data_IF_094929627544
#
_entry.id   IF_094929627544
#
_cell.length_a   1.000
_cell.length_b   1.000
_cell.length_c   1.000
_cell.angle_alpha   90.00
_cell.angle_beta   90.00
_cell.angle_gamma   90.00
#
_symmetry.space_group_name_H-M   'P 1'
#
loop_
_entity.id
_entity.type
_entity.pdbx_description
1 polymer ?
#
# COMPACT_ATOMS: atom_id res chain seq x y z
N UNK A 1 18.66 -19.20 -7.27
CA UNK A 1 17.91 -18.07 -8.60
C UNK A 1 17.59 -16.66 -7.30
N UNK A 2 16.55 -17.30 -6.17
CA UNK A 2 16.44 -16.21 -5.44
C UNK A 2 16.92 -15.43 -4.18
N UNK A 3 18.44 -15.83 -4.07
CA UNK A 3 19.34 -15.20 -3.40
C UNK A 3 19.65 -13.79 -2.95
N UNK A 4 20.35 -13.59 -4.33
CA UNK A 4 21.04 -12.73 -4.71
C UNK A 4 20.25 -11.41 -4.90
N UNK A 5 18.46 -11.50 -5.47
CA UNK A 5 17.66 -10.71 -5.01
C UNK A 5 16.95 -10.04 -3.88
N UNK A 6 16.40 -11.62 -2.92
CA UNK A 6 16.41 -11.75 -1.49
C UNK A 6 17.17 -10.65 -0.82
N UNK A 7 18.74 -10.65 -1.21
CA UNK A 7 19.35 -10.02 -0.77
C UNK A 7 19.58 -8.31 -0.98
N UNK A 8 19.50 -8.13 -2.09
CA UNK A 8 19.39 -7.02 -2.63
C UNK A 8 17.51 -5.98 -2.05
N UNK A 9 16.78 -6.38 -1.75
CA UNK A 9 15.88 -5.98 -1.07
C UNK A 9 15.89 -6.15 -0.10
N UNK A 10 16.16 -6.93 0.92
CA UNK A 10 16.77 -6.63 2.10
C UNK A 10 17.66 -5.55 2.64
N UNK A 11 18.74 -5.45 1.53
CA UNK A 11 19.77 -4.46 1.89
C UNK A 11 19.38 -2.78 1.64
N UNK A 12 18.35 -3.02 0.58
CA UNK A 12 17.11 -1.90 0.11
C UNK A 12 16.30 -1.42 1.78
N UNK A 13 15.96 -2.19 1.88
CA UNK A 13 15.41 -2.15 3.12
C UNK A 13 16.11 -1.46 4.49
N UNK A 14 16.75 -1.90 4.33
CA UNK A 14 17.19 -1.37 5.72
C UNK A 14 18.42 0.30 5.25
N UNK A 15 18.73 0.24 4.54
CA UNK A 15 18.82 1.63 3.78
C UNK A 15 18.06 2.97 3.97
N UNK A 16 16.66 2.54 3.37
CA UNK A 16 15.07 3.06 3.00
C UNK A 16 15.09 3.22 4.49
N UNK A 17 15.11 2.47 5.40
CA UNK A 17 14.52 2.59 6.94
C UNK A 17 15.66 3.83 7.91
N UNK A 18 16.96 3.49 7.55
CA UNK A 18 17.85 3.93 7.91
C UNK A 18 17.64 5.87 7.53
N UNK A 19 17.43 6.03 5.48
CA UNK A 19 17.04 7.25 5.76
C UNK A 19 16.27 7.85 5.90
N UNK A 20 15.02 6.87 5.97
CA UNK A 20 13.46 7.74 6.39
C UNK A 20 13.61 8.28 7.44
N UNK A 21 14.31 7.17 8.85
CA UNK A 21 14.32 7.41 10.23
C UNK A 21 14.78 8.95 10.55
N UNK A 22 16.05 9.08 9.34
CA UNK A 22 16.69 10.42 9.72
C UNK A 22 16.07 11.16 8.90
N UNK A 23 15.45 11.36 7.90
CA UNK A 23 14.66 12.32 7.23
C UNK A 23 13.72 12.84 8.45
N UNK A 24 13.03 12.05 9.29
CA UNK A 24 11.99 11.91 10.29
C UNK A 24 12.73 12.61 10.92
N UNK A 25 13.82 12.16 11.59
CA UNK A 25 14.54 13.54 12.56
C UNK A 25 15.30 14.74 12.21
N UNK A 26 15.24 15.10 11.20
CA UNK A 26 15.42 16.28 10.39
C UNK A 26 14.16 17.00 10.08
N UNK A 27 12.78 16.56 10.53
CA UNK A 27 11.60 17.48 10.43
C UNK A 27 11.62 18.43 11.74
N UNK A 28 10.97 19.68 11.52
CA UNK A 28 10.56 20.53 11.94
C UNK A 28 8.81 20.39 12.93
N UNK A 29 8.86 20.61 14.24
CA UNK A 29 7.88 20.31 14.79
C UNK A 29 6.38 20.70 14.38
N UNK A 30 6.45 21.86 13.52
CA UNK A 30 4.97 21.81 13.44
C UNK A 30 4.70 20.80 12.07
N UNK A 31 5.56 20.11 11.47
CA UNK A 31 5.55 18.67 10.95
C UNK A 31 4.62 17.70 11.36
N UNK A 32 5.08 17.46 12.95
CA UNK A 32 4.28 16.60 13.67
C UNK A 32 3.30 16.58 14.72
N UNK A 33 3.17 18.10 14.19
CA UNK A 33 2.06 18.84 14.76
C UNK A 33 0.52 18.33 14.11
N UNK A 34 0.40 17.79 12.58
CA UNK A 34 0.18 17.10 11.82
C UNK A 34 -0.53 15.42 12.25
N UNK A 35 -1.83 15.38 12.18
CA UNK A 35 -2.67 14.12 12.94
C UNK A 35 -1.93 13.02 12.07
N UNK A 36 -1.94 13.68 10.57
CA UNK A 36 -1.11 12.36 9.47
C UNK A 36 0.23 12.01 9.87
N UNK A 37 0.66 12.40 10.67
CA UNK A 37 2.61 12.28 10.86
C UNK A 37 2.87 12.13 12.87
N UNK A 38 1.60 11.33 13.55
CA UNK A 38 1.66 11.24 14.41
C UNK A 38 2.84 10.05 14.37
N UNK A 39 3.62 9.87 15.98
CA UNK A 39 4.64 9.08 16.07
C UNK A 39 4.52 7.49 15.90
N UNK A 40 3.05 7.16 16.29
CA UNK A 40 2.53 5.71 16.02
C UNK A 40 2.34 5.51 14.09
N UNK A 41 2.00 6.73 13.77
CA UNK A 41 1.49 6.12 12.64
C UNK A 41 2.76 6.34 11.36
N UNK A 42 3.66 7.22 11.88
CA UNK A 42 5.14 7.17 11.19
C UNK A 42 6.16 6.12 11.40
N UNK A 43 5.62 5.57 13.16
CA UNK A 43 6.36 4.21 12.88
C UNK A 43 6.17 3.33 12.00
N UNK A 44 4.52 3.07 11.84
CA UNK A 44 4.04 1.98 10.94
C UNK A 44 4.39 2.95 9.60
N UNK A 45 4.46 3.17 9.08
CA UNK A 45 4.73 3.92 8.01
C UNK A 45 6.50 3.44 7.99
N UNK A 46 7.39 3.80 8.30
CA UNK A 46 8.82 2.95 8.69
C UNK A 46 8.78 1.36 8.47
N UNK A 47 7.80 1.10 9.07
CA UNK A 47 7.85 -0.27 9.18
C UNK A 47 7.39 -1.11 8.46
N UNK A 48 6.47 -0.47 7.50
CA UNK A 48 5.68 -1.42 6.38
C UNK A 48 5.85 -0.40 4.95
N UNK A 49 5.96 0.69 5.17
CA UNK A 49 6.07 1.57 3.32
C UNK A 49 7.18 0.71 3.33
N UNK A 50 8.19 0.93 4.05
CA UNK A 50 10.14 0.58 3.84
C UNK A 50 9.64 -1.08 3.04
N UNK A 51 9.03 -1.85 4.15
CA UNK A 51 8.84 -3.33 3.55
C UNK A 51 8.52 -3.29 1.97
N UNK A 52 7.03 -2.76 2.33
CA UNK A 52 6.24 -2.68 0.53
C UNK A 52 7.41 -1.94 -0.59
N UNK A 53 8.41 -1.31 -0.21
CA UNK A 53 8.77 -1.01 -1.67
C UNK A 53 9.79 -2.25 -2.06
N UNK A 54 10.43 -3.45 -1.20
CA UNK A 54 10.64 -4.40 -1.19
C UNK A 54 9.56 -5.30 -2.27
N UNK A 55 8.86 -5.28 -2.27
CA UNK A 55 7.40 -5.90 -3.35
C UNK A 55 7.77 -5.45 -4.88
N UNK A 56 8.22 -3.94 -4.85
CA UNK A 56 8.24 -3.70 -6.11
C UNK A 56 9.89 -4.01 -6.72
N UNK A 57 10.28 -4.75 -5.99
CA UNK A 57 12.37 -4.78 -6.10
C UNK A 57 12.23 -6.28 -5.46
N UNK A 58 13.31 -6.61 -5.66
CA UNK A 58 14.26 -7.89 -5.07
C UNK A 58 13.80 -8.80 -6.31
N UNK A 59 12.87 -10.09 -5.42
CA UNK A 59 12.44 -11.26 -5.81
C UNK A 59 11.11 -11.10 -6.81
N UNK A 60 10.55 -10.37 -6.75
CA UNK A 60 9.65 -10.15 -7.42
C UNK A 60 9.72 -9.58 -9.26
N UNK A 61 10.58 -8.70 -9.36
CA UNK A 61 11.37 -8.16 -10.21
C UNK A 61 12.07 -9.82 -11.24
N UNK A 62 12.59 -10.21 -10.20
CA UNK A 62 13.06 -12.44 -11.43
C UNK A 62 12.08 -12.70 -11.56
N UNK A 63 10.64 -12.95 -10.80
CA UNK A 63 9.81 -13.71 -10.91
C UNK A 63 8.92 -13.18 -12.41
N UNK A 64 8.66 -12.15 -12.61
CA UNK A 64 8.22 -11.17 -13.43
C UNK A 64 9.27 -11.23 -14.78
N UNK A 65 10.00 -10.85 -14.94
CA UNK A 65 11.15 -10.91 -15.72
C UNK A 65 11.50 -12.55 -16.19
N UNK A 66 11.22 -13.51 -15.52
CA UNK A 66 11.38 -15.30 -15.96
C UNK A 66 9.88 -15.40 -16.32
N UNK A 67 8.56 -15.30 -15.98
CA UNK A 67 8.06 -15.15 -16.73
C UNK A 67 7.54 -14.36 -18.12
N UNK A 68 8.29 -13.07 -18.11
CA UNK A 68 8.07 -13.00 -19.48
C UNK A 68 8.88 -13.29 -20.35
N UNK A 69 10.01 -13.72 -20.11
CA UNK A 69 11.07 -14.49 -20.77
C UNK A 69 10.13 -15.88 -21.24
N UNK A 70 9.70 -16.85 -19.93
CA UNK A 70 8.86 -18.09 -20.70
C UNK A 70 7.96 -17.86 -21.63
N UNK A 71 7.33 -16.46 -21.46
CA UNK A 71 6.22 -16.69 -22.49
C UNK A 71 7.01 -16.19 -23.63
N UNK A 72 7.57 -15.38 -23.59
CA UNK A 72 8.38 -15.14 -24.95
C UNK A 72 9.25 -16.28 -25.80
N UNK A 73 9.78 -16.88 -25.08
CA UNK A 73 10.47 -18.52 -25.43
C UNK A 73 9.69 -19.78 -25.92
N UNK A 74 8.55 -19.52 -25.00
CA UNK A 74 7.13 -20.29 -25.43
C UNK A 74 6.86 -19.63 -26.79
N UNK A 75 6.17 -18.64 -26.61
CA UNK A 75 5.73 -18.43 -28.19
C UNK A 75 6.98 -18.39 -29.50
N UNK A 76 7.99 -18.13 -29.34
CA UNK A 76 8.66 -18.30 -30.39
C UNK A 76 9.10 -19.90 -30.79
N UNK A 77 9.33 -20.72 -29.65
CA UNK A 77 9.12 -21.95 -30.15
C UNK A 77 7.95 -22.83 -30.69
N UNK A 78 6.90 -22.46 -29.79
CA UNK A 78 5.77 -22.42 -31.06
C UNK A 78 5.37 -22.41 -32.45
N UNK A 79 5.54 -20.89 -32.62
CA UNK A 79 6.26 -20.39 -33.92
C UNK A 79 7.05 -21.20 -34.67
N UNK A 80 7.53 -21.61 -34.61
CA UNK A 80 9.11 -22.13 -35.14
C UNK A 80 8.32 -23.63 -35.27
N UNK A 81 7.94 -24.60 -34.49
CA UNK A 81 7.92 -25.42 -34.81
C UNK A 81 6.14 -26.01 -35.74
N UNK A 82 5.38 -25.07 -34.68
CA UNK A 82 4.31 -25.12 -35.58
C UNK A 82 3.28 -24.09 -35.77
N UNK A 83 3.24 -22.90 -36.88
CA UNK A 83 2.35 -21.80 -37.03
C UNK A 83 0.85 -21.95 -37.03
N UNK A 84 0.68 -22.98 -37.88
CA UNK A 84 -1.06 -23.65 -37.81
C UNK A 84 -1.47 -23.89 -36.11
N UNK A 85 -0.43 -24.31 -35.28
CA UNK A 85 -1.56 -24.82 -34.06
C UNK A 85 -1.27 -23.84 -33.16
N UNK A 86 -0.24 -22.76 -33.26
CA UNK A 86 -0.08 -22.01 -32.20
C UNK A 86 -1.08 -20.91 -32.78
N UNK A 87 -1.69 -20.29 -34.05
CA UNK A 87 -2.36 -19.67 -34.61
C UNK A 87 -3.92 -20.00 -33.56
N UNK A 88 -3.83 -21.17 -33.68
CA UNK A 88 -5.40 -21.91 -33.17
C UNK A 88 -5.49 -20.98 -31.77
N UNK A 89 -4.61 -21.74 -30.82
CA UNK A 89 -4.06 -21.48 -29.50
C UNK A 89 -4.26 -19.73 -29.46
N UNK A 90 -3.68 -19.10 -30.71
CA UNK A 90 -3.59 -17.55 -30.17
C UNK A 90 -5.29 -17.26 -30.52
N UNK A 91 -6.10 -17.57 -31.15
CA UNK A 91 -7.19 -17.41 -31.18
C UNK A 91 -8.55 -17.78 -29.62
N UNK A 92 -7.47 -18.45 -29.06
CA UNK A 92 -8.55 -18.40 -28.08
C UNK A 92 -8.22 -17.33 -26.60
N UNK A 93 -6.58 -17.02 -26.93
CA UNK A 93 -6.03 -16.37 -25.83
C UNK A 93 -6.71 -15.36 -25.70
N UNK A 94 -7.41 -14.27 -26.05
CA UNK A 94 -8.45 -13.03 -26.30
C UNK A 94 -9.47 -13.61 -25.20
N UNK A 95 -10.22 -15.10 -25.35
CA UNK A 95 -11.09 -15.31 -24.49
C UNK A 95 -10.60 -15.68 -23.06
N UNK A 96 -9.41 -16.24 -22.63
CA UNK A 96 -8.67 -16.45 -21.79
C UNK A 96 -8.06 -15.44 -21.11
N UNK A 97 -8.05 -14.21 -21.90
CA UNK A 97 -7.53 -12.79 -20.89
C UNK A 97 -8.93 -12.08 -20.64
N UNK A 98 -9.64 -12.19 -21.56
CA UNK A 98 -11.19 -11.91 -21.04
C UNK A 98 -11.79 -12.23 -19.74
N UNK A 99 -11.85 -13.68 -19.66
CA UNK A 99 -11.92 -14.23 -18.62
C UNK A 99 -11.42 -13.87 -17.36
N UNK A 100 -10.37 -13.83 -17.31
CA UNK A 100 -8.65 -13.59 -16.35
C UNK A 100 -9.33 -12.17 -15.72
N UNK A 101 -9.62 -11.06 -17.22
CA UNK A 101 -9.67 -10.33 -16.72
C UNK A 101 -11.09 -9.55 -16.23
N UNK A 102 -12.32 -10.41 -16.43
CA UNK A 102 -13.01 -10.07 -15.47
C UNK A 102 -13.22 -10.56 -14.30
N UNK A 103 -12.67 -12.17 -13.65
CA UNK A 103 -12.53 -12.50 -12.55
C UNK A 103 -11.57 -11.57 -11.85
N UNK A 104 -10.74 -10.91 -12.53
CA UNK A 104 -9.54 -9.55 -11.28
C UNK A 104 -10.61 -8.62 -11.06
N UNK A 105 -11.45 -8.56 -12.08
CA UNK A 105 -12.48 -7.05 -11.75
C UNK A 105 -13.06 -7.50 -10.57
N UNK A 106 -13.79 -8.23 -10.94
CA UNK A 106 -14.97 -8.82 -10.04
C UNK A 106 -14.52 -9.34 -8.38
N UNK A 107 -13.17 -9.86 -8.39
CA UNK A 107 -12.86 -9.95 -6.94
C UNK A 107 -12.14 -8.33 -6.39
N UNK A 108 -11.63 -7.77 -7.05
CA UNK A 108 -11.51 -6.37 -6.79
C UNK A 108 -12.77 -5.49 -6.36
N UNK A 109 -13.72 -5.27 -7.36
CA UNK A 109 -15.32 -5.04 -7.07
C UNK A 109 -15.50 -5.17 -5.84
N UNK A 110 -15.93 -6.75 -5.76
CA UNK A 110 -16.33 -6.78 -4.09
C UNK A 110 -15.56 -7.34 -3.12
N UNK A 111 -14.64 -6.87 -3.50
CA UNK A 111 -13.68 -7.18 -1.91
C UNK A 111 -13.99 -5.21 -1.65
N UNK A 112 -14.08 -4.52 -2.29
CA UNK A 112 -14.79 -2.94 -2.00
C UNK A 112 -15.65 -3.02 -1.23
N UNK A 113 -16.52 -3.46 -2.12
CA UNK A 113 -18.23 -3.26 -1.25
C UNK A 113 -18.12 -4.25 -0.12
N UNK A 114 -17.29 -5.41 0.30
CA UNK A 114 -17.63 -6.12 1.34
C UNK A 114 -17.27 -4.79 2.45
N UNK A 115 -15.82 -4.32 2.22
CA UNK A 115 -14.94 -3.41 2.98
C UNK A 115 -15.79 -2.40 3.49
N UNK A 116 -16.28 -1.98 2.73
CA UNK A 116 -17.44 -1.46 3.01
C UNK A 116 -18.58 -1.64 3.78
N UNK A 117 -18.91 -2.53 3.57
CA UNK A 117 -20.44 -3.08 4.18
C UNK A 117 -19.58 -3.69 5.90
N UNK A 118 -18.70 -4.14 5.75
CA UNK A 118 -17.63 -4.50 7.15
C UNK A 118 -17.53 -3.62 8.15
N UNK A 119 -17.23 -1.49 7.34
CA UNK A 119 -16.87 -0.80 7.98
C UNK A 119 -18.24 -0.84 9.25
N UNK A 120 -19.27 -0.89 8.50
CA UNK A 120 -20.57 -0.27 9.66
C UNK A 120 -20.67 -1.00 10.97
N UNK A 121 -20.72 -2.47 10.47
CA UNK A 121 -20.55 -3.17 11.52
C UNK A 121 -19.34 -3.54 12.53
N UNK A 122 -17.89 -3.00 11.72
CA UNK A 122 -16.79 -3.24 12.04
C UNK A 122 -16.97 -1.72 13.61
N UNK A 123 -18.07 -0.63 13.04
CA UNK A 123 -18.21 0.64 14.31
C UNK A 123 -19.00 0.37 15.21
N UNK A 124 -19.94 -0.57 15.41
CA UNK A 124 -20.45 -0.96 16.46
C UNK A 124 -19.81 -1.76 16.67
N UNK A 125 -19.17 -2.88 16.70
CA UNK A 125 -18.16 -3.47 17.84
C UNK A 125 -17.05 -2.60 18.15
N UNK A 126 -16.89 -1.60 17.61
CA UNK A 126 -15.71 -0.39 18.10
C UNK A 126 -16.07 -0.20 19.17
N UNK A 127 -17.34 0.57 18.92
CA UNK A 127 -18.45 1.45 20.04
C UNK A 127 -18.32 0.46 21.44
N UNK A 128 -18.72 -0.85 20.71
CA UNK A 128 -19.26 -1.77 21.87
C UNK A 128 -17.90 -1.97 22.92
N UNK A 129 -16.85 -2.53 22.64
CA UNK A 129 -15.72 -2.56 22.66
C UNK A 129 -15.12 -1.45 23.93
N UNK A 130 -14.67 -0.68 23.24
CA UNK A 130 -14.44 1.04 23.97
C UNK A 130 -15.41 1.42 25.05
N UNK A 131 -16.26 0.79 25.13
CA UNK A 131 -17.88 1.41 25.97
C UNK A 131 -18.19 -0.17 27.37
N UNK A 132 -17.25 -1.48 27.01
CA UNK A 132 -17.38 -2.38 27.28
C UNK A 132 -18.20 -2.35 29.48
N UNK A 133 -17.31 -1.50 29.66
CA UNK A 133 -17.73 -1.18 31.26
C UNK A 133 -19.11 -0.63 31.91
N UNK A 134 -19.51 0.08 30.19
CA UNK A 134 -20.72 0.47 30.78
C UNK A 134 -21.95 -0.33 29.96
N UNK A 135 -21.78 -0.60 29.32
CA UNK A 135 -22.87 -1.72 28.48
C UNK A 135 -23.01 -2.84 29.15
N UNK A 136 -21.75 -3.41 30.12
CA UNK A 136 -21.75 -4.43 31.26
C UNK A 136 -22.79 -3.97 32.57
N UNK A 137 -22.53 -2.55 32.74
CA UNK A 137 -23.35 -2.03 34.08
C UNK A 137 -24.23 -1.32 33.91
N UNK A 138 -24.91 -1.31 32.24
CA UNK A 138 -26.54 -1.47 31.61
C UNK A 138 -26.93 -2.96 32.07
N UNK A 139 -26.63 -4.14 31.80
CA UNK A 139 -26.88 -5.45 31.18
C UNK A 139 -27.62 -5.17 29.95
N UNK A 140 -27.03 -4.30 28.89
CA UNK A 140 -27.03 -4.38 27.33
C UNK A 140 -26.47 -5.08 26.29
N UNK A 141 -25.69 -6.22 26.98
CA UNK A 141 -24.93 -6.86 26.19
C UNK A 141 -25.18 -7.25 24.98
N UNK A 142 -26.57 -8.23 24.89
CA UNK A 142 -27.75 -8.52 24.29
C UNK A 142 -28.04 -7.42 22.69
N UNK A 143 -28.47 -6.26 23.32
CA UNK A 143 -28.67 -5.18 22.21
C UNK A 143 -27.88 -4.66 21.21
N UNK A 144 -26.27 -5.50 21.63
CA UNK A 144 -25.59 -4.08 20.99
C UNK A 144 -25.14 -6.08 19.96
N UNK A 145 -24.80 -7.37 20.56
CA UNK A 145 -25.13 -8.52 19.96
C UNK A 145 -26.32 -8.50 18.88
N UNK A 146 -27.50 -7.95 18.98
CA UNK A 146 -28.62 -7.91 17.94
C UNK A 146 -28.33 -7.34 17.05
N UNK A 147 -28.03 -5.98 17.48
CA UNK A 147 -27.82 -4.71 16.42
C UNK A 147 -26.55 -5.13 15.58
N UNK A 148 -25.31 -6.22 15.82
CA UNK A 148 -24.48 -6.49 15.31
C UNK A 148 -24.86 -7.49 14.28
N UNK A 149 -25.86 -8.13 14.95
CA UNK A 149 -26.41 -9.46 13.53
C UNK A 149 -27.35 -8.91 12.88
N UNK A 150 -28.03 -7.57 13.18
CA UNK A 150 -28.76 -7.26 12.11
C UNK A 150 -28.07 -6.11 10.94
N UNK A 151 -26.32 -6.07 11.31
CA UNK A 151 -26.31 -5.10 10.77
C UNK A 151 -24.97 -6.43 9.40
N UNK A 152 -25.11 -7.59 9.64
CA UNK A 152 -24.52 -8.52 8.91
C UNK A 152 -25.09 -9.13 8.29
N UNK A 153 -26.12 -9.13 8.24
CA UNK A 153 -27.62 -10.23 8.03
C UNK A 153 -27.52 -9.01 5.86
N UNK A 154 -27.11 -7.83 5.70
CA UNK A 154 -26.86 -7.15 4.55
C UNK A 154 -25.46 -7.68 3.60
N UNK A 155 -24.50 -7.98 4.92
CA UNK A 155 -23.48 -8.41 4.03
C UNK A 155 -23.28 -9.83 3.58
N UNK A 156 -24.07 -10.31 4.34
CA UNK A 156 -24.66 -11.83 4.40
C UNK A 156 -25.36 -12.26 2.89
N UNK A 157 -26.05 -11.63 2.71
CA UNK A 157 -27.33 -11.67 1.43
C UNK A 157 -26.40 -11.48 0.37
N UNK A 158 -25.46 -10.13 0.71
CA UNK A 158 -24.79 -9.97 -0.84
C UNK A 158 -23.18 -10.87 -0.98
N UNK A 159 -22.79 -11.70 -0.18
CA UNK A 159 -22.33 -12.45 -0.32
C UNK A 159 -22.85 -13.31 -0.94
N UNK A 160 -23.90 -14.00 -0.92
CA UNK A 160 -24.36 -15.12 -1.42
C UNK A 160 -24.67 -14.91 -3.06
N UNK A 161 -25.42 -13.97 -2.75
CA UNK A 161 -25.59 -13.18 -4.68
C UNK A 161 -23.96 -13.60 -4.99
N UNK A 162 -23.09 -12.38 -4.82
CA UNK A 162 -21.60 -12.56 -5.42
C UNK A 162 -21.21 -13.84 -5.97
N UNK A 163 -21.32 -15.30 -4.37
CA UNK A 163 -20.89 -16.50 -5.11
C UNK A 163 -21.54 -16.82 -5.68
N UNK A 164 -22.61 -16.86 -5.93
CA UNK A 164 -23.18 -17.21 -7.63
C UNK A 164 -22.79 -16.44 -8.41
N UNK A 165 -22.16 -15.76 -8.53
CA UNK A 165 -22.44 -15.21 -10.01
C UNK A 165 -20.31 -15.56 -10.00
N UNK A 166 -19.77 -15.62 -8.97
CA UNK A 166 -18.00 -15.89 -9.10
C UNK A 166 -18.19 -17.40 -9.56
N UNK A 167 -18.83 -18.05 -8.88
CA UNK A 167 -19.11 -19.47 -9.05
C UNK A 167 -19.15 -19.76 -10.91
N UNK A 168 -20.39 -19.40 -11.23
CA UNK A 168 -20.56 -19.54 -12.66
C UNK A 168 -19.62 -18.53 -13.75
N UNK A 169 -19.24 -17.43 -13.16
CA UNK A 169 -17.66 -16.81 -13.84
C UNK A 169 -16.80 -17.66 -13.74
N UNK A 170 -16.32 -18.20 -12.90
CA UNK A 170 -15.10 -19.13 -12.18
C UNK A 170 -15.35 -20.80 -13.13
N UNK A 171 -16.67 -21.29 -13.41
CA UNK A 171 -16.92 -22.42 -13.59
C UNK A 171 -16.89 -22.06 -15.62
N UNK A 172 -17.46 -20.91 -15.74
CA UNK A 172 -16.81 -20.60 -17.21
C UNK A 172 -15.54 -20.71 -17.75
N UNK A 173 -14.44 -19.77 -16.89
CA UNK A 173 -13.25 -19.73 -16.92
C UNK A 173 -12.74 -21.07 -17.60
N UNK A 174 -12.74 -22.06 -16.63
CA UNK A 174 -12.47 -23.16 -16.54
C UNK A 174 -12.62 -24.05 -17.70
N UNK A 175 -14.02 -23.61 -18.09
CA UNK A 175 -14.45 -24.76 -19.31
C UNK A 175 -13.49 -24.25 -20.42
N UNK A 176 -13.45 -22.92 -20.79
CA UNK A 176 -12.95 -22.48 -21.73
C UNK A 176 -11.09 -23.01 -21.37
N UNK A 177 -10.73 -22.95 -20.57
CA UNK A 177 -9.58 -23.35 -20.90
C UNK A 177 -9.62 -25.26 -21.40
N UNK A 178 -10.15 -26.20 -20.78
CA UNK A 178 -10.53 -27.44 -20.87
C UNK A 178 -10.86 -27.49 -22.88
N UNK A 179 -11.82 -26.86 -23.06
CA UNK A 179 -12.33 -26.56 -24.48
C UNK A 179 -11.04 -26.68 -25.29
N UNK A 180 -10.31 -25.36 -24.96
CA UNK A 180 -9.11 -24.92 -25.57
C UNK A 180 -7.87 -26.26 -25.77
N UNK A 181 -7.62 -26.50 -24.52
CA UNK A 181 -6.85 -28.07 -24.43
C UNK A 181 -7.28 -29.07 -25.48
N UNK A 182 -8.65 -29.39 -25.35
CA UNK A 182 -9.65 -30.22 -26.22
C UNK A 182 -9.13 -29.72 -27.88
N UNK A 183 -9.45 -29.18 -28.26
CA UNK A 183 -9.66 -28.31 -29.63
C UNK A 183 -7.88 -28.29 -30.21
N UNK A 184 -6.94 -28.07 -29.14
CA UNK A 184 -5.91 -28.31 -29.21
C UNK A 184 -5.14 -29.78 -29.76
N UNK A 185 -5.63 -30.56 -28.77
CA UNK A 185 -5.06 -31.90 -29.09
C UNK A 185 -6.17 -32.68 -30.12
N UNK A 186 -7.48 -32.01 -30.68
CA UNK A 186 -8.11 -32.80 -31.91
C UNK A 186 -7.50 -31.94 -33.21
N UNK A 187 -6.84 -31.04 -32.73
CA UNK A 187 -5.94 -30.82 -33.86
C UNK A 187 -5.11 -30.79 -34.15
N UNK A 188 -4.58 -30.87 -32.83
CA UNK A 188 -2.92 -31.53 -33.05
C UNK A 188 -3.02 -33.11 -33.85
N UNK A 189 -4.07 -33.64 -33.08
CA UNK A 189 -3.98 -34.95 -34.05
C UNK A 189 -4.48 -34.80 -35.51
N UNK A 190 -4.94 -34.54 -35.78
CA UNK A 190 -5.29 -34.04 -37.31
C UNK A 190 -3.92 -33.51 -38.32
N UNK A 191 -3.10 -32.50 -37.33
CA UNK A 191 -1.62 -32.37 -38.12
C UNK A 191 -0.78 -33.34 -38.18
N UNK A 192 -1.10 -34.60 -37.31
CA UNK A 192 0.21 -35.63 -37.00
C UNK A 192 -0.38 -36.44 -38.38
N UNK A 193 -1.78 -36.80 -38.45
CA UNK A 193 -2.06 -37.55 -39.65
C UNK A 193 -1.83 -37.00 -41.06
N UNK A 194 -2.12 -35.83 -41.21
CA UNK A 194 -1.98 -34.93 -42.79
C UNK A 194 -1.13 -34.31 -42.75
N UNK A 195 -0.10 -34.35 -41.93
CA UNK A 195 1.46 -33.15 -42.45
C UNK A 195 2.65 -34.21 -42.18
N UNK A 196 2.07 -35.31 -40.97
CA UNK A 196 3.30 -35.97 -40.88
C UNK A 196 4.60 -35.63 -39.65
N UNK A 197 3.44 -34.69 -38.66
CA UNK A 197 4.10 -33.90 -38.04
C UNK A 197 4.55 -35.08 -36.61
N UNK A 198 5.65 -36.11 -36.13
CA UNK A 198 5.97 -36.00 -34.90
C UNK A 198 4.92 -36.27 -34.00
N UNK A 199 4.55 -36.45 -33.12
CA UNK A 199 3.89 -36.55 -32.30
C UNK A 199 4.01 -35.59 -31.08
N UNK A 200 5.78 -35.77 -30.85
CA UNK A 200 6.35 -35.59 -29.60
C UNK A 200 6.72 -33.78 -30.03
N UNK A 201 6.25 -33.09 -31.04
CA UNK A 201 6.65 -32.05 -31.23
C UNK A 201 5.11 -31.22 -31.21
N UNK A 202 4.04 -32.22 -31.84
CA UNK A 202 2.39 -31.32 -31.40
C UNK A 202 2.70 -31.28 -29.42
N UNK A 203 2.87 -32.03 -29.13
CA UNK A 203 3.00 -32.31 -27.04
C UNK A 203 3.84 -31.15 -26.69
N UNK A 204 4.99 -30.35 -27.57
CA UNK A 204 6.04 -29.50 -27.23
C UNK A 204 5.14 -28.36 -26.99
N UNK A 205 4.74 -28.13 -28.34
CA UNK A 205 4.32 -27.35 -28.04
C UNK A 205 2.99 -26.63 -27.34
N UNK A 206 1.97 -27.81 -27.02
CA UNK A 206 1.00 -27.46 -26.08
C UNK A 206 1.68 -27.18 -24.83
N UNK A 207 2.10 -28.09 -24.45
CA UNK A 207 2.59 -28.38 -22.84
C UNK A 207 3.78 -27.05 -22.73
N UNK A 208 4.02 -26.45 -23.73
CA UNK A 208 4.97 -24.99 -24.12
C UNK A 208 4.06 -23.90 -23.32
N UNK A 209 2.94 -23.50 -24.42
CA UNK A 209 1.89 -23.00 -24.39
C UNK A 209 0.83 -22.85 -23.02
N UNK A 210 0.55 -23.72 -22.51
CA UNK A 210 0.43 -24.41 -21.08
C UNK A 210 0.36 -23.65 -20.22
N UNK A 211 2.12 -24.06 -20.09
CA UNK A 211 3.04 -23.79 -18.99
C UNK A 211 2.95 -22.00 -19.01
N UNK A 212 3.27 -21.55 -20.31
CA UNK A 212 3.17 -19.99 -20.63
C UNK A 212 2.25 -19.43 -19.91
N UNK A 213 1.00 -20.07 -20.35
CA UNK A 213 -0.44 -19.77 -19.95
C UNK A 213 -0.31 -19.40 -18.05
N UNK A 214 0.38 -20.50 -17.25
CA UNK A 214 0.46 -20.63 -15.97
C UNK A 214 1.46 -19.13 -15.47
N UNK A 215 2.56 -19.09 -16.26
CA UNK A 215 3.50 -18.40 -15.84
C UNK A 215 2.78 -16.64 -16.50
N UNK A 216 1.52 -16.82 -17.11
CA UNK A 216 1.41 -15.52 -16.83
C UNK A 216 0.41 -15.20 -16.19
N UNK A 217 -0.35 -16.39 -15.59
CA UNK A 217 -1.50 -15.88 -14.40
C UNK A 217 -0.69 -15.76 -12.94
N UNK A 218 0.35 -16.27 -13.09
CA UNK A 218 1.27 -16.08 -11.91
C UNK A 218 2.19 -14.60 -12.12
N UNK A 219 2.76 -13.92 -12.98
CA UNK A 219 3.23 -12.76 -13.47
C UNK A 219 1.60 -11.59 -12.75
N UNK A 220 0.63 -12.04 -13.22
CA UNK A 220 -0.61 -11.19 -13.00
C UNK A 220 -0.97 -10.84 -11.90
N UNK A 221 -0.96 -12.08 -11.08
CA UNK A 221 -1.33 -11.73 -9.36
C UNK A 221 0.12 -11.09 -9.06
N UNK A 222 1.21 -10.91 -9.15
CA UNK A 222 1.87 -9.59 -8.65
C UNK A 222 1.66 -8.45 -9.19
N UNK A 223 0.96 -7.89 -9.67
CA UNK A 223 0.29 -6.84 -10.22
C UNK A 223 -0.26 -5.80 -9.32
N UNK A 224 -0.89 -6.31 -8.15
CA UNK A 224 -1.33 -5.69 -7.14
C UNK A 224 -0.61 -4.98 -6.19
N UNK A 225 0.32 -5.87 -5.77
CA UNK A 225 1.98 -5.54 -4.97
C UNK A 225 2.73 -4.87 -5.50
N UNK A 226 3.20 -4.77 -6.95
CA UNK A 226 3.72 -4.06 -7.47
C UNK A 226 3.21 -1.85 -7.83
N UNK A 227 1.84 -2.46 -7.65
CA UNK A 227 1.02 -1.24 -7.52
C UNK A 227 1.10 -0.52 -6.12
N UNK A 228 1.00 -1.39 -5.31
CA UNK A 228 1.15 -0.77 -3.79
C UNK A 228 2.43 -0.61 -3.44
N UNK A 229 3.48 -1.38 -3.44
CA UNK A 229 4.87 -0.69 -3.53
C UNK A 229 5.15 0.78 -4.37
N UNK A 230 4.47 1.05 -5.42
CA UNK A 230 4.71 2.04 -6.25
C UNK A 230 4.15 3.13 -5.19
N UNK A 231 3.15 3.17 -4.79
CA UNK A 231 2.49 3.96 -4.07
C UNK A 231 3.26 4.50 -2.72
N UNK A 232 3.80 3.43 -1.91
CA UNK A 232 4.61 3.27 -0.36
C UNK A 232 5.80 3.73 -0.34
N UNK A 233 6.38 3.59 -2.06
CA UNK A 233 7.23 4.62 -2.52
C UNK A 233 7.41 5.53 -2.80
N UNK A 234 6.29 6.25 -3.60
CA UNK A 234 5.77 7.70 -3.88
C UNK A 234 5.66 8.07 -2.60
N UNK A 235 4.90 7.74 -1.29
CA UNK A 235 4.99 8.41 0.04
C UNK A 235 6.46 8.45 0.51
N UNK A 236 7.09 7.70 0.34
CA UNK A 236 8.59 7.20 1.13
C UNK A 236 9.75 8.38 0.87
N UNK A 237 9.48 8.57 -0.96
CA UNK A 237 10.18 9.89 -1.43
C UNK A 237 9.58 11.13 -1.28
N UNK A 238 8.21 11.08 -0.96
CA UNK A 238 7.80 12.75 -0.81
C UNK A 238 8.58 13.29 0.78
N UNK A 239 8.89 11.97 1.40
CA UNK A 239 9.34 12.50 2.94
C UNK A 239 10.80 12.66 3.11
N UNK A 240 11.31 12.11 2.03
CA UNK A 240 13.06 12.23 1.86
C UNK A 240 12.56 13.57 0.78
N UNK A 241 12.52 14.02 -0.23
CA UNK A 241 12.48 14.96 -1.15
C UNK A 241 12.01 16.64 0.01
N UNK A 242 11.62 16.29 1.42
CA UNK A 242 11.09 17.41 1.47
C UNK A 242 11.32 18.26 2.46
N UNK A 243 12.41 19.34 2.39
CA UNK A 243 12.90 20.34 2.51
C UNK A 243 12.23 20.66 4.23
N UNK A 244 13.01 20.90 5.40
CA UNK A 244 12.24 21.46 6.21
C UNK A 244 12.29 23.38 5.95
N UNK A 245 11.52 23.91 6.84
CA UNK A 245 11.57 24.83 7.05
C UNK A 245 12.60 25.35 7.77
N UNK A 246 12.49 24.45 8.78
CA UNK A 246 14.10 24.96 10.13
C UNK A 246 14.62 23.75 9.98
N UNK A 247 15.86 23.82 8.83
CA UNK A 247 16.87 22.91 9.29
C UNK A 247 17.38 22.44 10.25
N UNK A 248 17.58 20.92 11.38
CA UNK A 248 18.10 20.85 12.36
C UNK A 248 19.78 20.51 12.14
N UNK A 249 20.05 20.25 10.74
CA UNK A 249 20.66 19.19 10.10
C UNK A 249 21.76 20.45 9.35
N UNK A 250 21.63 21.64 9.07
CA UNK A 250 22.10 22.82 8.59
C UNK A 250 23.16 23.46 9.50
N UNK A 251 24.63 23.04 9.31
CA UNK A 251 25.45 24.39 9.80
C UNK A 251 25.59 25.38 9.56
N UNK A 252 24.48 26.14 9.40
CA UNK A 252 24.63 27.79 8.90
C UNK A 252 23.61 28.22 10.07
N UNK A 253 24.56 29.33 10.97
CA UNK A 253 24.37 30.18 11.68
C UNK A 253 25.30 30.31 12.51
N UNK A 254 25.26 31.66 13.33
CA UNK A 254 26.41 32.22 14.18
C UNK A 254 26.34 31.04 15.17
N UNK A 255 26.96 30.76 15.38
CA UNK A 255 27.64 30.31 16.71
C UNK A 255 28.30 31.43 17.97
N UNK A 256 27.89 31.80 18.72
CA UNK A 256 27.96 32.51 19.86
C UNK A 256 29.14 31.91 20.84
N UNK A 257 30.55 32.90 20.72
CA UNK A 257 31.24 31.96 22.16
C UNK A 257 30.98 32.95 23.60
N UNK A 258 30.44 33.96 23.27
CA UNK A 258 30.25 34.91 24.71
C UNK A 258 28.60 35.39 24.77
N UNK A 259 27.66 34.15 24.69
CA UNK A 259 26.17 34.27 24.93
C UNK A 259 26.35 34.62 26.51
N UNK A 260 25.37 36.13 26.60
CA UNK A 260 25.09 36.58 27.89
C UNK A 260 23.56 36.53 28.42
N UNK A 261 22.98 35.75 27.11
CA UNK A 261 21.85 35.39 27.84
C UNK A 261 20.23 36.04 27.90
N UNK A 262 20.57 37.92 27.47
CA UNK A 262 19.40 38.48 27.06
C UNK A 262 18.61 38.35 26.02
N UNK A 263 17.52 38.15 26.96
CA UNK A 263 16.33 37.35 25.86
C UNK A 263 14.90 38.63 25.59
N UNK A 264 14.36 38.92 24.40
CA UNK A 264 13.49 39.62 24.10
C UNK A 264 12.82 39.40 23.33
N UNK A 265 11.40 39.58 23.55
CA UNK A 265 10.34 38.90 22.97
C UNK A 265 9.68 40.51 22.20
N UNK A 266 9.54 41.03 21.15
CA UNK A 266 9.47 41.75 20.65
C UNK A 266 8.03 42.22 19.46
N UNK A 267 6.99 42.78 19.63
CA UNK A 267 5.66 42.44 18.75
C UNK A 267 5.63 40.86 18.31
N UNK A 268 5.81 39.81 19.26
CA UNK A 268 5.68 38.52 18.95
C UNK A 268 4.27 38.03 18.67
N UNK A 269 3.92 38.20 16.99
CA UNK A 269 2.35 37.39 16.90
C UNK A 269 2.57 36.07 16.41
N UNK A 270 1.99 35.15 16.90
CA UNK A 270 2.21 33.27 16.59
C UNK A 270 0.63 32.74 16.47
N UNK A 271 0.53 31.90 15.63
CA UNK A 271 -0.60 31.02 15.30
C UNK A 271 0.26 29.82 15.17
N UNK A 272 -0.40 28.54 15.64
CA UNK A 272 -0.08 27.02 15.44
C UNK A 272 -0.57 26.51 13.84
N UNK A 273 0.21 26.29 12.57
CA UNK A 273 -0.08 25.54 11.76
C UNK A 273 -1.26 24.50 11.80
N UNK A 274 -1.39 24.11 12.56
CA UNK A 274 -2.46 22.70 12.54
C UNK A 274 -3.98 23.56 13.10
N UNK A 275 -4.00 24.94 13.60
CA UNK A 275 -5.03 25.70 13.61
C UNK A 275 -5.00 27.21 13.61
N UNK A 276 -5.14 27.45 12.38
CA UNK A 276 -5.07 28.91 11.65
C UNK A 276 -6.00 29.80 11.90
N UNK A 277 -6.96 29.34 12.47
CA UNK A 277 -8.08 30.39 13.02
C UNK A 277 -7.66 31.07 14.22
N UNK A 278 -6.96 30.84 14.56
CA UNK A 278 -6.85 30.81 16.15
C UNK A 278 -5.62 31.17 16.88
N UNK A 279 -5.14 32.42 16.57
CA UNK A 279 -4.05 33.46 17.06
C UNK A 279 -3.47 32.80 18.16
N UNK A 280 -2.66 32.85 19.30
CA UNK A 280 -2.04 32.24 20.59
C UNK A 280 -1.61 33.66 21.26
N UNK A 281 -0.39 34.01 20.21
CA UNK A 281 0.13 35.15 20.81
C UNK A 281 0.03 36.24 19.69
N UNK A 282 -0.60 37.69 20.47
CA UNK A 282 -1.09 38.74 20.12
C UNK A 282 -0.54 40.14 20.29
N UNK A 283 0.82 39.84 20.00
CA UNK A 283 1.94 41.14 20.00
C UNK A 283 2.73 41.18 21.34
N UNK A 284 3.11 39.76 21.82
CA UNK A 284 3.92 39.66 23.04
C UNK A 284 5.21 40.64 22.91
N UNK A 285 5.52 41.59 24.05
CA UNK A 285 6.46 42.54 24.31
C UNK A 285 6.78 42.13 26.16
N UNK A 286 8.16 40.76 25.81
CA UNK A 286 8.61 41.09 27.23
C UNK A 286 10.03 41.02 27.02
N UNK A 287 10.87 41.58 28.22
CA UNK A 287 12.61 41.58 28.59
C UNK A 287 12.78 40.47 29.47
N UNK A 288 14.09 39.85 29.52
CA UNK A 288 14.41 39.01 30.49
C UNK A 288 16.09 39.36 30.93
N UNK A 289 16.38 40.02 31.74
CA UNK A 289 17.90 40.19 31.67
C UNK A 289 18.64 38.83 32.56
N UNK A 290 19.86 38.90 32.09
CA UNK A 290 20.95 37.67 32.57
C UNK A 290 20.58 37.55 34.12
N UNK A 291 20.53 36.52 34.32
CA UNK A 291 20.41 35.88 35.73
C UNK A 291 18.93 36.29 36.56
N UNK A 292 17.97 36.56 35.47
CA UNK A 292 16.94 37.10 35.93
C UNK A 292 15.96 35.91 35.82
N UNK A 293 15.43 35.45 36.59
CA UNK A 293 14.18 34.44 36.64
C UNK A 293 12.70 35.44 36.46
N UNK A 294 11.99 35.04 35.04
CA UNK A 294 10.58 34.77 34.21
C UNK A 294 9.19 34.19 34.88
N UNK A 295 8.51 34.67 35.69
CA UNK A 295 7.04 33.45 35.51
C UNK A 295 5.84 33.76 34.43
N UNK A 296 5.95 33.28 33.87
CA UNK A 296 4.62 33.03 33.08
C UNK A 296 3.42 32.52 33.55
N UNK A 297 2.38 33.77 34.02
CA UNK A 297 1.29 33.47 34.94
C UNK A 297 0.03 33.42 34.20
N UNK A 298 -0.96 32.82 33.80
CA UNK A 298 -2.54 32.70 33.27
C UNK A 298 -3.20 32.22 33.08
N UNK A 299 -4.47 32.38 32.42
CA UNK A 299 -5.12 31.46 32.18
C UNK A 299 -4.99 29.88 31.45
N UNK A 300 -6.06 28.85 31.24
CA UNK A 300 -5.29 28.09 30.09
C UNK A 300 -5.35 28.02 28.90
N UNK A 301 -4.49 28.00 28.06
CA UNK A 301 -4.44 28.49 26.42
C UNK A 301 -4.55 29.72 26.19
N UNK A 302 -3.57 31.04 27.01
CA UNK A 302 -3.14 32.33 27.43
C UNK A 302 -1.90 32.46 26.48
N UNK A 303 -0.80 31.38 25.95
CA UNK A 303 0.46 31.14 25.18
C UNK A 303 1.48 31.09 25.66
N UNK A 304 1.37 30.63 27.20
CA UNK A 304 2.79 30.33 28.28
C UNK A 304 3.09 29.46 27.72
N UNK A 305 2.68 28.14 27.17
CA UNK A 305 3.80 26.84 27.22
C UNK A 305 4.47 27.77 25.35
N UNK A 306 3.28 27.87 25.07
CA UNK A 306 4.01 28.86 23.30
C UNK A 306 4.92 29.63 23.30
N UNK A 307 5.46 30.43 24.48
CA UNK A 307 6.58 31.53 24.21
C UNK A 307 8.14 30.84 24.83
N UNK A 308 7.59 29.75 25.83
CA UNK A 308 8.78 28.74 25.41
C UNK A 308 9.31 27.98 24.49
N UNK A 309 8.16 27.82 23.64
CA UNK A 309 8.59 26.64 22.13
C UNK A 309 9.11 27.13 21.52
N UNK A 310 8.50 28.72 20.89
CA UNK A 310 9.73 29.63 20.36
C UNK A 310 10.77 30.14 20.40
N UNK A 311 11.35 30.36 21.96
CA UNK A 311 13.08 30.49 22.32
C UNK A 311 13.65 28.97 21.54
N UNK A 312 12.87 28.19 22.20
CA UNK A 312 13.52 26.56 21.35
C UNK A 312 13.63 26.66 20.12
N UNK A 313 12.58 27.62 18.69
CA UNK A 313 12.83 27.55 17.72
C UNK A 313 12.19 26.10 16.78
N UNK A 314 11.39 25.96 17.52
CA UNK A 314 10.88 24.92 17.07
C UNK A 314 9.82 24.85 16.19
#
# INVERSE_FOLDING_TARGET
>A
RGYAFSKSGELLTRRLRRLGFHAMLGQEIGWFDDHRNSPGALTTRLATDASQVQGATGSQIGMIVNSLTNIGVAVLMSFYFSWKLTLLILCFLPFIALSGGFQAKMLTGFAKQDKEAMEVAGRISGEALNNIRTIAGLGKEKIFVDMYEAQLDGPYQAALKKAKVYGACYGFAQCVIFLTNSASYRFGGYLVQQEGLHFSLVFRVISAIVTSGTALGKASSYTPDYAKAKISAARFFQLLDRVPQISVYSDTGDKWDNFQGNIEFIDCKFTYPTRPDIQVLNGLNVSVKPGQTLAFVGSSGCGKSTSVQLLERF
#
